data_IF_717636684922
#
_entry.id   IF_717636684922
#
_cell.length_a   1.000
_cell.length_b   1.000
_cell.length_c   1.000
_cell.angle_alpha   90.00
_cell.angle_beta   90.00
_cell.angle_gamma   90.00
#
_symmetry.space_group_name_H-M   'P 1'
#
loop_
_entity.id
_entity.type
_entity.pdbx_description
1 polymer ?
#
# COMPACT_ATOMS: atom_id res chain seq x y z
N UNK A 1 1.13 48.33 83.04
CA UNK A 1 0.69 49.45 81.65
C UNK A 1 0.93 48.67 80.40
N UNK A 2 -0.12 48.85 79.76
CA UNK A 2 -0.21 48.39 78.48
C UNK A 2 -0.33 48.99 77.31
N UNK A 3 0.75 48.70 76.41
CA UNK A 3 1.53 49.15 75.45
C UNK A 3 0.46 48.89 73.85
N UNK A 4 0.04 49.70 73.51
CA UNK A 4 -1.21 49.98 72.19
C UNK A 4 0.06 49.69 71.15
N UNK A 5 -0.05 48.61 70.16
CA UNK A 5 0.39 48.56 68.99
C UNK A 5 -1.00 49.08 67.78
N UNK A 6 -0.66 50.27 67.43
CA UNK A 6 -1.75 50.56 66.18
C UNK A 6 -1.33 49.85 64.44
N UNK A 7 -1.68 48.85 64.35
CA UNK A 7 -1.51 48.84 63.12
C UNK A 7 -2.08 49.25 61.84
N UNK A 8 -1.32 50.10 61.13
CA UNK A 8 -2.23 50.97 59.76
C UNK A 8 -2.26 49.78 58.35
N UNK A 9 -3.11 49.50 57.90
CA UNK A 9 -3.28 48.91 56.49
C UNK A 9 -3.47 49.55 55.88
N UNK A 10 -2.29 49.40 54.96
CA UNK A 10 -1.78 49.93 53.40
C UNK A 10 -3.74 49.91 52.65
N UNK A 11 -3.55 51.15 51.90
CA UNK A 11 -4.71 51.42 50.91
C UNK A 11 -4.53 50.47 49.64
N UNK A 12 -5.59 49.87 49.31
CA UNK A 12 -5.99 48.92 48.17
C UNK A 12 -5.56 49.91 46.74
N UNK A 13 -5.16 49.29 46.21
CA UNK A 13 -4.87 49.72 44.20
C UNK A 13 -5.77 49.25 43.79
N UNK A 14 -6.44 49.92 42.82
CA UNK A 14 -7.66 49.31 42.55
C UNK A 14 -7.20 48.03 41.17
N UNK A 15 -7.91 47.20 41.10
CA UNK A 15 -7.31 46.22 39.97
C UNK A 15 -7.94 46.73 38.79
N UNK A 16 -7.71 46.67 37.84
CA UNK A 16 -8.23 46.60 36.47
C UNK A 16 -9.04 45.53 36.08
N UNK A 17 -10.27 45.76 35.78
CA UNK A 17 -11.23 44.52 35.23
C UNK A 17 -10.66 44.55 33.52
N UNK A 18 -10.06 43.60 33.13
CA UNK A 18 -9.66 43.14 32.01
C UNK A 18 -11.30 42.68 31.22
N UNK A 19 -11.62 43.36 30.05
CA UNK A 19 -13.32 43.43 29.59
C UNK A 19 -12.57 41.63 29.08
N UNK A 20 -14.00 41.04 28.84
CA UNK A 20 -14.20 39.31 28.47
C UNK A 20 -13.62 39.48 26.97
N UNK A 21 -12.46 38.41 26.03
CA UNK A 21 -12.38 38.42 24.96
C UNK A 21 -13.28 38.39 23.93
N UNK A 22 -13.32 39.18 22.64
CA UNK A 22 -14.31 39.64 22.19
C UNK A 22 -14.29 38.13 21.34
N UNK A 23 -15.08 37.54 21.09
CA UNK A 23 -15.82 36.31 20.23
C UNK A 23 -15.66 36.44 18.80
N UNK A 24 -14.86 36.45 17.91
CA UNK A 24 -14.60 36.11 16.72
C UNK A 24 -15.62 35.34 16.15
N UNK A 25 -16.42 36.27 15.27
CA UNK A 25 -17.53 35.09 14.86
C UNK A 25 -16.85 34.17 14.08
N UNK A 26 -17.29 32.71 14.03
CA UNK A 26 -17.03 31.53 13.89
C UNK A 26 -17.49 31.49 12.43
N UNK A 27 -16.37 31.10 11.24
CA UNK A 27 -17.58 31.71 10.01
C UNK A 27 -16.96 30.10 9.99
N UNK A 28 -18.40 29.65 9.18
CA UNK A 28 -18.90 28.53 9.14
C UNK A 28 -17.60 28.07 7.76
N UNK A 29 -17.14 26.95 8.41
CA UNK A 29 -16.35 25.68 7.38
C UNK A 29 -16.95 25.26 5.92
N UNK A 30 -17.02 25.85 4.97
CA UNK A 30 -17.43 25.48 3.85
C UNK A 30 -16.79 24.27 4.02
N UNK A 31 -17.34 22.93 4.15
CA UNK A 31 -17.56 21.76 3.08
C UNK A 31 -17.53 21.85 1.96
N UNK A 32 -16.04 21.19 1.84
CA UNK A 32 -15.66 20.61 0.19
C UNK A 32 -16.54 19.55 -0.09
N UNK A 33 -17.47 19.82 -1.29
CA UNK A 33 -18.70 18.83 -1.48
C UNK A 33 -18.06 17.64 -1.68
N UNK A 34 -18.58 16.87 -1.31
CA UNK A 34 -18.42 15.24 -1.51
C UNK A 34 -17.75 14.88 -3.14
N UNK A 35 -16.84 14.34 -2.93
CA UNK A 35 -16.38 13.98 -4.61
C UNK A 35 -17.75 12.97 -5.83
N UNK A 36 -18.10 13.90 -6.67
CA UNK A 36 -19.22 13.46 -7.41
C UNK A 36 -19.01 12.16 -7.70
N UNK A 37 -19.82 11.33 -7.61
CA UNK A 37 -20.04 9.89 -8.46
C UNK A 37 -19.76 10.09 -9.78
N UNK A 38 -18.57 9.42 -10.22
CA UNK A 38 -18.36 8.61 -11.36
C UNK A 38 -19.70 7.73 -12.07
N UNK A 39 -19.65 8.13 -13.28
CA UNK A 39 -20.72 7.28 -13.97
C UNK A 39 -20.23 5.63 -14.03
N UNK A 40 -20.68 4.77 -13.79
CA UNK A 40 -20.78 3.38 -13.74
C UNK A 40 -19.93 3.08 -15.14
N UNK A 41 -18.94 1.76 -15.10
CA UNK A 41 -18.19 1.33 -16.45
C UNK A 41 -19.23 0.96 -17.02
N UNK A 42 -19.82 0.67 -18.42
CA UNK A 42 -19.78 0.16 -19.89
C UNK A 42 -19.87 -1.67 -19.13
N UNK A 43 -21.20 -2.18 -19.66
CA UNK A 43 -20.78 -3.64 -19.17
C UNK A 43 -19.95 -4.33 -19.94
N UNK A 44 -19.50 -5.12 -19.36
CA UNK A 44 -18.60 -5.92 -19.89
C UNK A 44 -19.11 -7.01 -20.64
N UNK A 45 -18.19 -7.63 -21.66
CA UNK A 45 -18.81 -8.90 -22.84
C UNK A 45 -18.74 -10.29 -21.52
N UNK A 46 -20.22 -11.32 -22.10
CA UNK A 46 -20.47 -12.13 -21.58
C UNK A 46 -19.30 -12.95 -21.71
N UNK A 47 -19.53 -13.90 -20.54
CA UNK A 47 -18.35 -14.75 -19.67
C UNK A 47 -17.02 -14.21 -19.41
N UNK A 48 -16.99 -12.58 -19.14
CA UNK A 48 -15.67 -12.14 -18.89
C UNK A 48 -15.16 -11.63 -17.44
N UNK A 49 -14.91 -12.03 -16.41
CA UNK A 49 -14.80 -10.83 -14.85
C UNK A 49 -13.90 -10.19 -14.86
N UNK A 50 -14.43 -8.96 -14.04
CA UNK A 50 -13.05 -8.02 -13.56
C UNK A 50 -12.56 -8.58 -13.17
N UNK A 51 -11.20 -7.79 -12.87
CA UNK A 51 -10.08 -7.98 -11.80
C UNK A 51 -10.43 -7.47 -10.68
N UNK A 52 -10.15 -8.03 -9.76
CA UNK A 52 -10.19 -7.56 -8.43
C UNK A 52 -9.30 -7.30 -7.66
N UNK A 53 -9.11 -5.89 -6.75
CA UNK A 53 -9.09 -5.99 -5.99
C UNK A 53 -9.03 -5.49 -4.06
N UNK A 54 -8.31 -6.30 -3.65
CA UNK A 54 -8.66 -5.76 -2.14
C UNK A 54 -8.03 -4.90 -1.98
N UNK A 55 -8.50 -3.70 -1.26
CA UNK A 55 -7.85 -2.59 -0.93
C UNK A 55 -8.15 -2.65 0.92
N UNK A 56 -7.03 -2.78 1.48
CA UNK A 56 -6.67 -2.94 3.09
C UNK A 56 -6.55 -1.45 3.22
N UNK A 57 -7.66 -0.46 3.92
CA UNK A 57 -7.09 0.72 4.88
C UNK A 57 -6.36 -0.05 6.36
N UNK A 58 -4.66 0.47 6.65
CA UNK A 58 -4.47 0.09 7.67
C UNK A 58 -4.97 0.36 9.22
N UNK A 59 -4.96 -0.36 10.11
CA UNK A 59 -5.25 0.24 11.66
C UNK A 59 -7.02 0.09 11.52
N UNK A 60 -7.76 0.49 12.38
CA UNK A 60 -9.18 1.01 12.64
C UNK A 60 -9.49 0.30 14.09
N UNK A 61 -10.37 1.29 14.71
CA UNK A 61 -11.50 0.69 15.38
C UNK A 61 -9.84 1.40 17.13
N UNK A 62 -10.01 0.43 17.75
CA UNK A 62 -8.94 0.72 18.90
C UNK A 62 -7.08 0.86 18.35
N UNK A 63 -7.44 0.69 17.30
CA UNK A 63 -6.08 0.96 16.95
C UNK A 63 -6.22 2.20 16.00
N UNK A 64 -5.22 3.06 16.50
CA UNK A 64 -5.44 4.58 15.76
C UNK A 64 -4.50 4.42 14.59
N UNK A 65 -3.20 3.30 14.62
CA UNK A 65 -2.55 3.49 13.80
C UNK A 65 -0.95 4.70 14.57
N UNK A 66 -0.25 5.19 13.53
CA UNK A 66 1.05 6.36 13.99
C UNK A 66 -0.16 7.73 14.42
N UNK A 67 0.83 8.03 15.30
CA UNK A 67 -0.04 9.87 15.15
C UNK A 67 0.87 10.99 14.94
N UNK A 68 0.40 11.48 14.12
CA UNK A 68 0.76 12.96 14.01
C UNK A 68 0.60 14.15 14.54
N UNK A 69 0.92 15.30 13.76
CA UNK A 69 0.42 16.68 14.64
C UNK A 69 -0.87 17.01 14.64
N UNK A 70 -1.43 17.28 15.54
CA UNK A 70 -3.02 18.66 15.65
C UNK A 70 -3.71 17.25 15.68
N UNK A 71 -3.50 16.04 16.61
CA UNK A 71 -4.44 14.58 16.53
C UNK A 71 -4.61 14.10 15.41
N UNK A 72 -3.93 13.89 14.25
CA UNK A 72 -4.32 13.53 13.32
C UNK A 72 -3.84 11.89 13.49
N UNK A 73 -4.76 10.88 13.12
CA UNK A 73 -4.61 9.61 13.15
C UNK A 73 -3.81 8.41 12.29
N UNK A 74 -3.18 7.71 11.83
CA UNK A 74 -3.06 6.94 10.87
C UNK A 74 -4.38 6.54 10.23
N UNK A 75 -5.27 5.80 10.78
CA UNK A 75 -6.59 4.94 10.63
C UNK A 75 -7.60 5.69 9.86
N UNK A 76 -7.40 6.75 9.79
CA UNK A 76 -8.38 8.17 9.61
C UNK A 76 -7.67 8.43 7.56
N UNK A 77 -6.71 8.37 7.98
CA UNK A 77 -5.82 8.48 6.42
C UNK A 77 -6.04 7.66 5.48
N UNK A 78 -5.66 6.68 5.85
CA UNK A 78 -5.06 5.27 5.61
C UNK A 78 -7.07 4.71 4.56
N UNK A 79 -7.85 5.09 5.58
CA UNK A 79 -9.33 4.93 5.21
C UNK A 79 -9.65 5.73 4.38
N UNK A 80 -9.71 7.08 4.36
CA UNK A 80 -9.85 8.22 3.13
C UNK A 80 -8.87 7.66 1.57
N UNK A 81 -7.69 7.56 1.54
CA UNK A 81 -6.96 7.33 0.53
C UNK A 81 -7.43 5.48 0.20
N UNK A 82 -8.14 4.81 0.79
CA UNK A 82 -8.29 3.47 0.44
C UNK A 82 -10.15 3.68 -0.26
N UNK A 83 -10.67 4.65 0.26
CA UNK A 83 -12.25 4.83 -0.17
C UNK A 83 -12.02 5.32 -1.89
N UNK A 84 -11.33 6.64 -1.90
CA UNK A 84 -11.08 7.09 -3.26
C UNK A 84 -10.22 6.07 -3.88
N UNK A 85 -9.42 4.99 -3.68
CA UNK A 85 -8.42 4.43 -4.43
C UNK A 85 -9.33 3.43 -5.36
N UNK A 86 -10.57 2.68 -4.45
CA UNK A 86 -11.65 1.75 -4.45
C UNK A 86 -12.59 2.92 -5.55
N UNK A 87 -12.92 4.24 -5.34
CA UNK A 87 -13.76 5.12 -6.42
C UNK A 87 -13.08 5.14 -7.84
N UNK A 88 -12.07 5.18 -7.72
CA UNK A 88 -11.25 5.14 -8.97
C UNK A 88 -11.24 4.10 -9.87
N UNK A 89 -10.66 2.68 -9.21
CA UNK A 89 -10.68 1.73 -9.43
C UNK A 89 -12.06 1.30 -10.39
N UNK A 90 -13.20 1.24 -9.66
CA UNK A 90 -14.74 1.12 -9.84
C UNK A 90 -15.08 1.74 -11.22
N UNK A 91 -14.32 2.91 -11.71
CA UNK A 91 -15.07 4.10 -12.99
C UNK A 91 -14.03 3.06 -13.95
N UNK A 92 -12.97 2.40 -13.46
CA UNK A 92 -12.71 2.11 -14.71
C UNK A 92 -12.85 0.25 -14.96
N UNK A 93 -13.31 -0.03 -16.52
CA UNK A 93 -14.20 -1.04 -17.28
C UNK A 93 -12.85 -2.45 -16.88
N UNK A 94 -13.27 -2.98 -16.14
CA UNK A 94 -12.75 -4.37 -16.12
C UNK A 94 -12.00 -5.02 -14.95
N UNK A 95 -12.22 -3.53 -13.84
CA UNK A 95 -11.84 -3.78 -12.30
C UNK A 95 -12.40 -3.14 -11.78
N UNK A 96 -12.41 -4.22 -10.49
CA UNK A 96 -13.11 -3.82 -9.30
C UNK A 96 -12.99 -3.61 -7.94
N UNK A 97 -12.42 -2.98 -7.32
CA UNK A 97 -12.01 -2.86 -5.66
C UNK A 97 -12.76 -3.19 -4.83
N UNK A 98 -12.28 -3.90 -3.79
CA UNK A 98 -13.00 -4.69 -2.68
C UNK A 98 -12.20 -3.73 -1.41
N UNK A 99 -13.02 -2.93 0.02
CA UNK A 99 -12.46 -2.74 0.66
C UNK A 99 -12.63 -3.91 1.65
N UNK A 100 -11.40 -3.81 2.53
CA UNK A 100 -11.44 -4.95 3.88
C UNK A 100 -12.10 -4.28 4.54
N UNK A 101 -12.27 -2.80 5.19
CA UNK A 101 -12.55 -2.61 5.87
C UNK A 101 -13.21 -1.26 5.69
N UNK A 102 -14.71 -1.12 5.54
CA UNK A 102 -15.55 -0.04 5.30
C UNK A 102 -16.00 1.30 6.37
N UNK A 103 -15.51 0.92 7.70
CA UNK A 103 -15.70 1.89 8.61
C UNK A 103 -14.39 2.46 9.52
N UNK A 104 -14.41 2.56 10.64
CA UNK A 104 -13.76 3.09 11.82
C UNK A 104 -13.60 1.53 12.63
N UNK A 105 -13.20 0.66 12.25
CA UNK A 105 -12.98 -1.06 13.54
C UNK A 105 -12.11 -1.78 12.77
N UNK A 106 -11.46 -2.27 14.12
CA UNK A 106 -10.13 -2.60 13.80
C UNK A 106 -10.33 -4.15 13.25
N UNK A 107 -9.53 -5.01 12.25
CA UNK A 107 -9.25 -6.06 11.34
C UNK A 107 -8.34 -6.68 12.47
N UNK A 108 -8.04 -7.75 13.01
CA UNK A 108 -6.70 -8.36 12.53
C UNK A 108 -5.99 -8.86 11.50
N UNK A 109 -4.84 -8.46 11.98
CA UNK A 109 -4.23 -8.87 10.49
C UNK A 109 -3.76 -10.39 9.24
N UNK A 110 -3.97 -11.33 10.15
CA UNK A 110 -4.41 -12.66 9.19
C UNK A 110 -5.58 -12.35 8.61
N UNK A 111 -6.69 -11.97 9.25
CA UNK A 111 -7.90 -11.73 8.77
C UNK A 111 -8.22 -11.13 7.46
N UNK A 112 -7.37 -10.16 7.07
CA UNK A 112 -7.46 -9.26 6.14
C UNK A 112 -7.25 -9.71 4.88
N UNK A 113 -6.46 -10.77 4.82
CA UNK A 113 -6.01 -11.50 3.67
C UNK A 113 -6.80 -12.59 3.58
N UNK A 114 -7.55 -13.36 4.33
CA UNK A 114 -8.70 -14.15 4.21
C UNK A 114 -9.66 -13.37 3.84
N UNK A 115 -10.96 -11.73 4.37
CA UNK A 115 -11.56 -11.15 3.40
C UNK A 115 -11.38 -11.17 1.90
N UNK A 116 -10.01 -10.69 1.48
CA UNK A 116 -9.59 -10.43 0.42
C UNK A 116 -9.81 -11.97 -0.51
N UNK A 117 -9.20 -13.23 -0.16
CA UNK A 117 -9.42 -14.39 -0.72
C UNK A 117 -10.66 -14.71 -0.58
N UNK A 118 -11.39 -14.27 0.36
CA UNK A 118 -13.15 -14.47 0.55
C UNK A 118 -13.88 -13.50 -0.94
N UNK A 119 -13.29 -12.70 -1.33
CA UNK A 119 -13.66 -11.76 -2.31
C UNK A 119 -13.28 -11.86 -3.74
N UNK A 120 -12.60 -13.21 -3.73
CA UNK A 120 -11.84 -13.04 -5.21
C UNK A 120 -11.08 -12.67 -5.55
N UNK A 121 -10.10 -11.79 -4.82
CA UNK A 121 -8.70 -10.66 -4.91
C UNK A 121 -7.72 -11.50 -6.08
N UNK A 122 -7.44 -10.64 -7.44
CA UNK A 122 -6.63 -11.28 -7.73
C UNK A 122 -5.15 -10.24 -7.34
N UNK A 123 -5.69 -9.47 -6.63
CA UNK A 123 -4.14 -8.86 -5.54
C UNK A 123 -4.53 -7.85 -4.32
N UNK A 124 -3.96 -8.09 -3.46
CA UNK A 124 -3.86 -7.16 -2.15
C UNK A 124 -3.24 -6.04 -2.08
N UNK A 125 -3.69 -5.01 -1.27
CA UNK A 125 -3.27 -3.61 -1.20
C UNK A 125 -3.25 -2.88 0.14
N UNK A 126 -2.39 -2.81 1.13
CA UNK A 126 -2.21 -2.81 2.16
C UNK A 126 -1.94 -1.19 2.05
N UNK A 127 -2.79 0.13 2.67
CA UNK A 127 -2.48 1.32 2.44
C UNK A 127 -1.88 1.87 4.02
N UNK A 128 -1.26 2.74 4.23
CA UNK A 128 -0.58 2.65 5.39
C UNK A 128 -0.06 4.35 5.21
N UNK A 129 0.41 5.17 6.28
CA UNK A 129 1.04 6.20 7.24
C UNK A 129 1.73 6.49 7.60
N UNK A 130 2.62 5.77 7.95
CA UNK A 130 3.57 5.45 9.49
C UNK A 130 3.95 6.49 10.09
N UNK A 131 4.66 6.45 11.02
CA UNK A 131 5.54 7.03 11.83
C UNK A 131 6.72 6.70 11.99
N UNK A 132 7.85 7.43 11.43
CA UNK A 132 9.40 7.05 11.20
C UNK A 132 10.22 7.17 12.34
N UNK A 133 10.86 7.07 12.83
CA UNK A 133 11.72 7.12 13.94
C UNK A 133 12.36 8.14 14.12
N UNK A 134 12.89 9.07 13.11
CA UNK A 134 13.13 10.50 12.69
C UNK A 134 11.75 10.91 12.00
N UNK A 135 11.75 12.25 12.98
CA UNK A 135 10.39 13.25 12.71
C UNK A 135 11.01 14.06 11.38
N UNK A 136 12.16 13.66 10.26
CA UNK A 136 12.77 14.08 9.72
C UNK A 136 12.58 13.51 8.58
N UNK A 137 11.89 12.27 8.64
CA UNK A 137 11.66 11.07 7.49
C UNK A 137 10.29 11.48 6.45
N UNK A 138 10.53 11.22 5.74
CA UNK A 138 9.43 12.12 4.22
C UNK A 138 9.48 11.22 3.29
N UNK A 139 8.52 10.95 2.73
CA UNK A 139 8.51 9.91 1.13
C UNK A 139 7.33 9.04 1.06
N UNK A 140 7.37 8.52 -0.08
CA UNK A 140 6.41 6.88 -0.15
C UNK A 140 7.34 6.08 -0.12
N UNK A 141 7.04 4.75 0.35
CA UNK A 141 7.75 3.70 0.05
C UNK A 141 6.34 2.46 -0.01
N UNK A 142 6.89 1.29 -1.21
CA UNK A 142 6.21 0.28 -0.56
C UNK A 142 7.09 -0.97 -0.66
N UNK A 143 6.48 -1.69 0.25
CA UNK A 143 6.93 -3.31 0.93
C UNK A 143 6.28 -4.33 0.26
N UNK A 144 7.24 -5.50 0.31
CA UNK A 144 6.50 -6.89 -0.10
C UNK A 144 7.00 -7.64 0.65
N UNK A 145 6.26 -8.94 1.09
CA UNK A 145 6.55 -10.35 1.92
C UNK A 145 8.11 -10.49 2.02
N UNK A 146 8.97 -10.69 2.58
CA UNK A 146 9.67 -11.70 2.88
C UNK A 146 9.89 -12.71 4.09
N UNK A 147 10.58 -14.10 3.73
CA UNK A 147 10.17 -14.93 5.00
C UNK A 147 11.82 -14.82 5.17
N UNK A 148 12.86 -14.19 4.40
CA UNK A 148 14.17 -14.72 4.61
C UNK A 148 14.74 -13.48 5.68
N UNK A 149 14.24 -12.82 5.76
CA UNK A 149 14.22 -11.12 6.63
C UNK A 149 13.89 -10.30 5.72
N UNK A 150 14.51 -8.95 6.62
CA UNK A 150 14.62 -7.76 5.95
C UNK A 150 15.10 -7.47 5.01
N UNK A 151 15.18 -6.47 3.75
CA UNK A 151 16.04 -5.86 2.92
C UNK A 151 17.07 -4.96 3.64
N UNK A 152 16.49 -4.09 5.01
CA UNK A 152 17.07 -3.34 5.36
C UNK A 152 16.43 -3.58 6.54
N UNK A 153 17.63 -2.53 7.61
CA UNK A 153 16.96 -1.72 8.89
C UNK A 153 15.27 -1.46 9.38
N UNK A 154 15.18 -0.43 8.45
CA UNK A 154 13.77 0.47 8.45
C UNK A 154 12.89 -0.73 7.71
N UNK A 155 12.93 -1.57 6.76
CA UNK A 155 11.82 -2.56 6.70
C UNK A 155 11.92 -3.04 7.57
N UNK A 156 12.62 -3.67 8.18
CA UNK A 156 12.47 -4.65 9.75
C UNK A 156 11.72 -3.96 10.70
N UNK A 157 12.05 -3.12 10.94
CA UNK A 157 11.72 -1.89 11.89
C UNK A 157 10.20 -1.61 12.09
N UNK A 158 9.84 -1.10 10.62
CA UNK A 158 8.38 -1.00 9.85
C UNK A 158 7.50 -2.26 10.03
N UNK A 159 8.20 -3.15 9.92
CA UNK A 159 7.32 -4.96 10.00
C UNK A 159 7.01 -5.07 11.67
N UNK A 160 7.85 -5.15 12.02
CA UNK A 160 7.92 -5.30 13.62
C UNK A 160 6.42 -4.24 14.62
N UNK A 161 6.75 -2.98 13.87
CA UNK A 161 5.48 -1.75 14.24
C UNK A 161 4.68 -2.72 13.64
N UNK A 162 4.31 -3.10 12.36
CA UNK A 162 2.47 -2.40 11.76
C UNK A 162 2.58 -4.44 12.68
N UNK A 163 3.32 -5.46 13.07
CA UNK A 163 3.09 -6.49 13.66
C UNK A 163 2.23 -6.20 14.94
N UNK A 164 2.36 -5.64 15.32
CA UNK A 164 2.30 -5.05 16.96
C UNK A 164 0.74 -5.07 16.73
N UNK A 165 0.04 -4.37 15.78
CA UNK A 165 -1.08 -3.78 15.86
C UNK A 165 -2.14 -4.69 15.94
N UNK A 166 -1.80 -6.12 15.92
CA UNK A 166 -2.67 -6.93 16.92
C UNK A 166 -2.76 -7.38 18.49
N UNK A 167 -2.22 -6.67 18.83
CA UNK A 167 -1.91 -7.00 20.15
C UNK A 167 -2.61 -5.16 20.84
N UNK A 168 -2.34 -4.44 20.11
CA UNK A 168 -3.41 -2.94 20.19
C UNK A 168 -4.65 -3.16 20.03
N UNK A 169 -5.11 -3.43 18.82
CA UNK A 169 -6.54 -4.21 18.50
C UNK A 169 -7.09 -4.95 19.34
N UNK A 170 -6.47 -5.71 20.16
CA UNK A 170 -7.10 -6.46 21.21
C UNK A 170 -7.73 -8.30 20.91
N UNK A 171 -6.57 -8.42 19.85
CA UNK A 171 -6.76 -9.91 19.37
C UNK A 171 -6.33 -11.15 19.47
N UNK A 172 -5.54 -10.93 20.74
CA UNK A 172 -4.49 -11.33 21.58
C UNK A 172 -4.03 -12.34 20.93
N UNK A 173 -3.19 -13.35 21.28
CA UNK A 173 -2.36 -14.48 20.67
C UNK A 173 -3.18 -15.26 20.04
N UNK A 174 -4.01 -14.79 18.32
CA UNK A 174 -4.43 -16.25 17.81
C UNK A 174 -3.14 -16.73 17.35
N UNK A 175 -3.02 -17.78 17.85
CA UNK A 175 -2.17 -18.97 17.47
C UNK A 175 -2.88 -19.64 16.49
N UNK A 176 -2.30 -19.24 14.97
CA UNK A 176 -3.21 -20.10 14.23
C UNK A 176 -2.32 -21.36 14.06
N UNK A 177 -2.20 -22.99 14.87
CA UNK A 177 -1.49 -23.88 14.74
C UNK A 177 -1.08 -23.83 13.01
N UNK A 178 -0.40 -23.69 12.42
CA UNK A 178 0.48 -23.97 11.05
C UNK A 178 0.67 -25.61 10.56
N UNK A 179 -0.22 -26.72 11.82
CA UNK A 179 -0.08 -28.42 11.54
C UNK A 179 -0.65 -28.42 10.38
N UNK A 180 -0.56 -28.24 9.03
CA UNK A 180 -0.99 -29.27 7.74
C UNK A 180 0.14 -29.03 6.95
N UNK A 181 0.82 -30.47 6.82
CA UNK A 181 0.75 -31.50 5.65
C UNK A 181 1.77 -31.16 4.75
N UNK A 182 2.69 -32.01 4.39
CA UNK A 182 3.83 -32.10 3.94
C UNK A 182 3.79 -31.47 2.13
N UNK A 183 2.13 -32.72 1.58
CA UNK A 183 2.05 -32.90 0.13
C UNK A 183 1.61 -31.59 -0.58
N UNK A 184 0.52 -30.92 0.23
CA UNK A 184 0.78 -29.20 0.19
C UNK A 184 2.15 -28.49 -0.22
N UNK A 185 3.23 -28.59 0.56
CA UNK A 185 4.12 -27.69 0.33
C UNK A 185 5.26 -27.36 -0.78
N UNK A 186 5.03 -28.72 -1.66
CA UNK A 186 5.47 -28.21 -2.40
C UNK A 186 5.12 -27.02 -3.92
N UNK A 187 3.71 -27.44 -3.96
CA UNK A 187 2.58 -26.82 -5.22
C UNK A 187 2.48 -25.09 -4.16
N UNK A 188 2.73 -24.63 -2.64
CA UNK A 188 2.64 -23.92 -2.10
C UNK A 188 3.76 -22.59 -2.20
N UNK A 189 5.36 -23.50 -1.74
CA UNK A 189 5.95 -23.27 -2.32
C UNK A 189 5.87 -22.27 -3.93
N UNK A 190 5.76 -23.17 -4.51
CA UNK A 190 5.39 -21.99 -6.15
C UNK A 190 4.71 -21.15 -6.20
N UNK A 191 3.36 -21.51 -5.55
CA UNK A 191 2.37 -20.64 -5.38
C UNK A 191 3.22 -19.08 -4.87
N UNK A 192 3.74 -19.24 -3.59
CA UNK A 192 4.19 -18.74 -3.01
C UNK A 192 5.30 -17.55 -3.38
N UNK A 193 6.27 -18.13 -4.12
CA UNK A 193 6.92 -18.05 -4.87
C UNK A 193 6.68 -17.11 -6.05
N UNK A 194 5.53 -17.34 -7.17
CA UNK A 194 5.19 -16.53 -7.81
C UNK A 194 4.27 -15.55 -7.32
N UNK A 195 3.34 -15.24 -6.33
CA UNK A 195 3.15 -14.50 -5.63
C UNK A 195 3.44 -12.96 -5.41
N UNK A 196 4.74 -13.95 -4.67
CA UNK A 196 6.01 -12.72 -4.32
C UNK A 196 6.72 -12.28 -5.09
N UNK A 197 6.77 -12.48 -6.54
CA UNK A 197 7.48 -11.96 -7.68
C UNK A 197 6.55 -10.99 -8.47
N UNK A 198 4.95 -11.11 -8.31
CA UNK A 198 4.09 -10.92 -8.72
C UNK A 198 4.08 -9.86 -7.86
N UNK A 199 4.19 -9.34 -6.36
CA UNK A 199 4.11 -8.45 -5.53
C UNK A 199 4.76 -7.55 -5.64
N UNK A 200 6.91 -8.04 -6.00
CA UNK A 200 7.56 -7.01 -6.56
C UNK A 200 7.26 -6.35 -7.64
N UNK A 201 6.73 -6.97 -8.74
CA UNK A 201 6.72 -6.12 -9.51
C UNK A 201 5.21 -5.52 -10.08
N UNK A 202 4.30 -5.34 -9.40
CA UNK A 202 3.41 -4.71 -8.99
C UNK A 202 4.18 -3.27 -8.37
N UNK A 203 4.59 -3.89 -7.11
CA UNK A 203 4.82 -2.93 -5.93
C UNK A 203 6.10 -1.84 -6.80
N UNK A 204 6.70 -2.13 -7.80
CA UNK A 204 7.72 -1.62 -8.44
C UNK A 204 6.92 -0.81 -9.73
N UNK A 205 6.02 -0.93 -9.91
CA UNK A 205 5.20 0.12 -10.64
C UNK A 205 4.54 0.84 -10.03
N UNK A 206 3.58 0.51 -8.87
CA UNK A 206 3.39 1.46 -7.73
C UNK A 206 4.19 2.28 -7.39
N UNK A 207 5.25 2.17 -7.09
CA UNK A 207 6.43 3.39 -6.27
C UNK A 207 7.34 3.91 -7.23
N UNK A 208 7.29 3.55 -8.50
CA UNK A 208 7.70 4.65 -9.98
C UNK A 208 6.33 5.28 -10.14
N UNK A 209 5.17 4.94 -10.16
CA UNK A 209 3.77 6.11 -10.40
C UNK A 209 3.96 7.15 -9.15
N UNK A 210 3.81 6.82 -7.61
CA UNK A 210 4.19 7.64 -6.84
C UNK A 210 5.30 8.44 -6.59
N UNK A 211 6.23 8.09 -7.42
CA UNK A 211 7.52 9.04 -7.46
C UNK A 211 7.64 9.86 -8.45
N UNK A 212 6.35 10.14 -9.10
CA UNK A 212 5.97 11.29 -10.17
C UNK A 212 5.13 12.39 -9.38
N UNK A 213 4.65 11.89 -8.08
CA UNK A 213 3.62 12.93 -7.36
C UNK A 213 4.59 13.29 -6.26
N UNK A 214 4.80 12.51 -5.15
CA UNK A 214 5.88 12.80 -4.18
C UNK A 214 7.37 12.05 -3.98
N UNK A 215 7.85 12.77 -3.22
CA UNK A 215 9.51 11.61 -3.28
C UNK A 215 9.36 10.53 -2.23
N UNK A 216 10.26 10.05 -2.93
CA UNK A 216 10.62 8.44 -2.18
C UNK A 216 11.33 8.48 -1.66
N UNK A 217 11.18 7.65 -0.23
CA UNK A 217 11.81 7.30 1.21
C UNK A 217 12.88 6.36 0.30
N UNK A 218 12.09 5.39 -0.60
CA UNK A 218 13.06 4.17 -0.89
C UNK A 218 12.88 4.25 -2.48
N UNK A 219 13.75 4.02 -3.26
CA UNK A 219 13.72 4.03 -4.74
C UNK A 219 13.42 2.36 -5.24
N UNK A 220 12.97 1.92 -4.57
CA UNK A 220 13.22 -0.25 -4.79
C UNK A 220 11.69 -0.26 -3.98
N UNK A 221 11.43 -0.96 -4.27
CA UNK A 221 10.21 -1.97 -3.39
C UNK A 221 11.69 -2.49 -2.19
N UNK A 222 10.96 -2.55 -1.00
CA UNK A 222 11.55 -3.39 -0.03
C UNK A 222 10.83 -4.51 0.57
N UNK A 223 11.29 -5.29 1.17
CA UNK A 223 11.15 -6.46 2.15
C UNK A 223 11.27 -7.03 2.91
N UNK A 224 10.32 -7.18 4.44
CA UNK A 224 10.37 -7.84 5.46
C UNK A 224 9.16 -8.45 6.28
N UNK A 225 8.91 -9.31 7.25
CA UNK A 225 8.18 -9.97 7.33
C UNK A 225 6.67 -9.85 7.76
N UNK A 226 5.75 -8.54 7.07
CA UNK A 226 4.61 -8.42 7.54
C UNK A 226 3.94 -9.30 7.30
N UNK A 227 3.06 -9.52 8.34
CA UNK A 227 1.96 -10.17 9.12
C UNK A 227 0.87 -9.94 8.21
N UNK A 228 0.48 -8.99 7.66
CA UNK A 228 -0.94 -8.11 6.89
C UNK A 228 -0.38 -8.92 5.22
N UNK A 229 0.87 -8.41 4.96
CA UNK A 229 1.19 -9.72 3.77
C UNK A 229 1.60 -10.76 3.70
N UNK A 230 1.16 -11.57 4.20
CA UNK A 230 1.03 -13.25 4.63
C UNK A 230 -0.09 -13.70 3.49
N UNK A 231 0.10 -14.10 2.13
CA UNK A 231 -0.97 -14.59 1.71
C UNK A 231 0.06 -15.76 0.48
N UNK A 232 -0.22 -16.64 0.74
CA UNK A 232 0.44 -18.13 -0.25
C UNK A 232 -0.41 -17.86 -1.61
N UNK A 233 -1.21 -17.18 -2.38
CA UNK A 233 -1.88 -17.23 -3.62
C UNK A 233 -2.28 -16.20 -4.13
N UNK A 234 -2.19 -15.15 -2.68
CA UNK A 234 -2.46 -13.59 -3.81
C UNK A 234 -1.23 -12.48 -3.24
N UNK A 235 -1.01 -12.35 -4.64
CA UNK A 235 -0.08 -11.11 -4.85
C UNK A 235 -0.49 -9.93 -3.79
N UNK A 236 0.28 -9.37 -3.04
CA UNK A 236 0.28 -8.45 -1.49
C UNK A 236 1.41 -7.12 -1.52
N UNK A 237 1.20 -6.29 -1.20
CA UNK A 237 1.77 -5.29 -0.95
C UNK A 237 1.14 -4.16 -0.06
N UNK A 238 2.36 -3.21 0.79
CA UNK A 238 1.47 -2.65 1.58
C UNK A 238 2.75 -1.46 1.19
N UNK A 239 1.59 -0.04 1.38
CA UNK A 239 2.07 0.97 0.52
C UNK A 239 2.15 2.46 1.28
N UNK A 240 2.74 2.62 1.92
CA UNK A 240 3.78 4.12 2.78
C UNK A 240 3.32 4.85 1.88
N UNK A 241 2.38 5.61 2.01
CA UNK A 241 1.80 6.95 1.21
C UNK A 241 2.46 8.16 1.65
N UNK A 242 3.56 8.32 3.01
CA UNK A 242 3.93 8.99 3.57
C UNK A 242 3.93 9.09 4.74
N UNK A 243 4.76 9.58 5.83
CA UNK A 243 5.11 9.36 7.25
C UNK A 243 4.08 10.82 8.18
N UNK A 244 3.29 9.95 8.63
CA UNK A 244 2.32 11.04 9.42
C UNK A 244 2.98 11.34 10.68
N UNK A 245 3.98 11.27 10.83
CA UNK A 245 4.93 12.01 11.90
C UNK A 245 5.47 12.96 11.75
N UNK A 246 5.95 13.35 9.98
CA UNK A 246 5.98 14.57 9.76
C UNK A 246 5.34 15.58 9.69
N UNK A 247 5.11 17.02 9.69
CA UNK A 247 4.13 17.94 9.56
C UNK A 247 3.44 18.18 8.42
N UNK A 248 4.76 18.18 7.88
CA UNK A 248 4.42 18.94 6.60
C UNK A 248 3.72 17.90 5.49
N UNK A 249 4.02 16.37 6.17
CA UNK A 249 3.33 15.10 4.95
C UNK A 249 2.15 15.11 5.54
N UNK A 250 2.24 15.15 6.75
CA UNK A 250 0.59 15.30 7.51
C UNK A 250 -0.42 16.02 7.06
N UNK A 251 -0.20 17.79 6.41
CA UNK A 251 -0.52 18.47 6.42
C UNK A 251 -0.71 18.18 5.04
N UNK A 252 -0.22 17.33 4.22
CA UNK A 252 -0.78 16.72 2.39
C UNK A 252 -1.91 15.64 2.88
N UNK A 253 -1.77 15.27 3.56
CA UNK A 253 -2.17 13.69 3.96
C UNK A 253 -3.40 13.90 4.18
N UNK A 254 -3.66 15.18 4.66
CA UNK A 254 -5.10 15.56 5.14
C UNK A 254 -6.32 16.14 4.13
N UNK A 255 -5.14 16.26 2.89
CA UNK A 255 -5.91 17.05 2.06
C UNK A 255 -6.79 16.11 1.02
N UNK A 256 -8.00 16.39 0.29
CA UNK A 256 -8.45 15.63 -0.72
C UNK A 256 -7.27 15.29 -1.80
N UNK A 257 -7.18 16.38 -2.10
CA UNK A 257 -6.34 16.71 -3.63
C UNK A 257 -5.33 15.63 -3.60
N UNK A 258 -4.49 15.73 -2.51
CA UNK A 258 -3.25 14.74 -2.02
C UNK A 258 -3.98 13.25 -2.36
N UNK A 259 -4.64 13.10 -1.47
CA UNK A 259 -5.11 11.97 -1.48
C UNK A 259 -5.47 11.29 -2.50
N UNK A 260 -6.38 12.02 -3.68
CA UNK A 260 -7.01 11.91 -5.17
C UNK A 260 -5.55 11.36 -6.23
N UNK A 261 -4.57 12.61 -5.65
CA UNK A 261 -3.35 12.26 -6.52
C UNK A 261 -2.56 10.55 -6.40
N UNK A 262 -2.64 10.21 -4.93
CA UNK A 262 -1.82 9.01 -4.24
C UNK A 262 -2.38 7.82 -4.79
N UNK A 263 -3.89 8.23 -5.08
CA UNK A 263 -5.14 7.06 -5.19
C UNK A 263 -4.57 6.54 -6.60
N UNK A 264 -4.96 7.88 -7.34
CA UNK A 264 -4.19 7.73 -8.99
C UNK A 264 -3.17 7.39 -9.13
N UNK A 265 -2.12 7.41 -8.47
CA UNK A 265 -1.00 7.34 -8.83
C UNK A 265 -0.63 5.29 -8.54
N UNK A 266 -1.10 5.36 -7.20
CA UNK A 266 -1.56 3.54 -7.19
C UNK A 266 -2.29 2.85 -8.03
N UNK A 267 -3.10 3.26 -8.79
CA UNK A 267 -3.97 2.89 -9.27
C UNK A 267 -3.44 2.86 -11.06
N UNK A 268 -2.54 3.36 -11.39
CA UNK A 268 -1.50 3.56 -12.60
C UNK A 268 -1.00 2.42 -12.59
N UNK A 269 -0.56 2.08 -11.55
CA UNK A 269 0.63 1.31 -10.94
C UNK A 269 -0.30 -0.02 -11.27
N UNK A 270 -1.09 -0.32 -10.61
CA UNK A 270 -1.77 -1.52 -10.50
C UNK A 270 -2.33 -1.68 -12.28
N UNK A 271 -2.94 -0.69 -12.52
CA UNK A 271 -3.38 -0.97 -14.21
C UNK A 271 -2.04 -1.66 -14.95
N UNK A 272 -1.10 -0.66 -14.80
CA UNK A 272 0.07 -1.19 -15.69
C UNK A 272 0.65 -2.66 -15.25
N UNK A 273 0.64 -2.90 -14.01
CA UNK A 273 0.64 -4.23 -13.95
C UNK A 273 0.25 -5.64 -14.81
N UNK A 274 -1.37 -5.29 -14.75
CA UNK A 274 -2.50 -6.38 -14.89
C UNK A 274 -2.54 -6.10 -16.77
N UNK A 275 -2.38 -4.94 -17.02
CA UNK A 275 -2.03 -4.52 -18.58
C UNK A 275 -0.94 -5.57 -18.87
N UNK A 276 0.12 -6.11 -18.78
CA UNK A 276 1.17 -7.24 -18.79
C UNK A 276 1.03 -8.46 -18.54
N UNK A 277 0.16 -8.46 -17.20
CA UNK A 277 0.57 -9.63 -16.61
C UNK A 277 -1.58 -9.76 -16.29
N UNK A 278 -2.54 -9.94 -17.06
CA UNK A 278 -3.59 -10.32 -16.66
C UNK A 278 -4.56 -11.74 -16.79
N UNK A 279 -4.64 -12.15 -15.39
CA UNK A 279 -5.15 -13.03 -14.81
C UNK A 279 -6.40 -13.72 -16.00
N UNK A 280 -5.85 -14.88 -16.20
CA UNK A 280 -7.04 -15.87 -17.37
C UNK A 280 -8.52 -15.44 -17.31
N UNK A 281 -9.54 -15.15 -18.37
CA UNK A 281 -10.76 -15.53 -18.06
C UNK A 281 -11.21 -13.98 -17.23
N UNK A 282 -10.14 -12.43 -17.26
CA UNK A 282 -10.44 -11.34 -17.06
C UNK A 282 -10.53 -10.35 -18.60
N UNK A 283 -11.73 -9.51 -18.58
CA UNK A 283 -11.96 -8.93 -19.67
C UNK A 283 -10.76 -7.70 -20.06
N UNK A 284 -9.39 -7.61 -18.89
CA UNK A 284 -8.64 -7.58 -19.77
C UNK A 284 -7.38 -8.33 -20.20
N UNK A 285 -7.46 -9.56 -19.73
CA UNK A 285 -6.72 -10.64 -20.84
C UNK A 285 -7.51 -10.90 -22.07
N UNK A 286 -8.86 -10.72 -22.41
CA UNK A 286 -9.44 -10.98 -22.97
C UNK A 286 -9.42 -9.57 -24.19
N UNK A 287 -9.05 -8.02 -24.00
CA UNK A 287 -8.60 -7.14 -24.30
C UNK A 287 -7.63 -7.26 -25.17
N UNK A 288 -6.27 -8.01 -24.51
CA UNK A 288 -4.95 -8.44 -24.36
C UNK A 288 -4.89 -9.32 -25.83
N UNK A 289 -5.52 -10.75 -25.78
CA UNK A 289 -5.55 -11.60 -26.64
C UNK A 289 -6.57 -11.15 -27.61
N UNK A 290 -7.32 -9.81 -27.68
CA UNK A 290 -8.21 -9.49 -29.15
C UNK A 290 -7.39 -8.64 -29.81
N UNK A 291 -5.70 -7.82 -29.37
CA UNK A 291 -5.05 -6.94 -29.80
C UNK A 291 -5.32 -5.58 -29.16
N UNK A 292 -6.86 -5.56 -28.68
CA UNK A 292 -7.22 -4.42 -28.48
C UNK A 292 -6.64 -3.15 -27.51
N UNK A 293 -5.44 -3.62 -27.14
CA UNK A 293 -4.21 -3.60 -25.82
C UNK A 293 -3.37 -3.99 -26.09
N UNK A 294 -2.03 -3.07 -26.36
CA UNK A 294 -1.05 -3.93 -27.16
C UNK A 294 -0.21 -4.13 -25.35
N UNK A 295 0.35 -5.22 -26.14
CA UNK A 295 0.92 -5.69 -24.74
C UNK A 295 1.91 -5.08 -24.68
N UNK A 296 2.25 -4.55 -23.41
CA UNK A 296 3.33 -3.51 -22.70
C UNK A 296 4.60 -4.48 -22.48
N UNK A 297 5.74 -3.99 -22.52
CA UNK A 297 7.00 -4.86 -22.24
C UNK A 297 6.98 -5.04 -20.65
N UNK A 298 7.14 -6.94 -21.02
CA UNK A 298 7.36 -7.43 -19.35
C UNK A 298 8.43 -7.30 -19.01
N UNK A 299 8.46 -7.09 -17.63
CA UNK A 299 9.07 -6.76 -16.96
C UNK A 299 9.23 -7.56 -15.50
N UNK A 300 10.63 -8.49 -15.30
CA UNK A 300 10.57 -9.29 -14.18
C UNK A 300 11.50 -8.50 -12.95
N UNK A 301 10.71 -8.56 -11.78
CA UNK A 301 11.94 -7.91 -10.85
C UNK A 301 12.42 -9.10 -10.32
N UNK A 302 13.42 -9.12 -10.07
CA UNK A 302 14.70 -9.97 -9.50
C UNK A 302 13.93 -10.74 -8.01
N UNK A 303 13.43 -11.39 -7.58
CA UNK A 303 13.89 -12.07 -6.09
C UNK A 303 14.87 -13.02 -5.37
N UNK A 304 15.09 -12.75 -4.69
CA UNK A 304 16.08 -13.47 -3.63
C UNK A 304 16.01 -15.08 -3.56
N UNK A 305 17.17 -15.51 -4.28
CA UNK A 305 16.81 -17.19 -4.67
C UNK A 305 17.13 -17.17 -5.82
N UNK A 306 16.69 -15.98 -6.84
CA UNK A 306 16.23 -16.50 -8.47
C UNK A 306 17.66 -16.19 -9.12
N UNK A 307 18.21 -17.11 -10.37
CA UNK A 307 18.88 -16.77 -11.31
C UNK A 307 18.48 -16.53 -13.04
N UNK A 308 19.16 -15.61 -13.51
CA UNK A 308 18.87 -15.33 -14.60
C UNK A 308 18.14 -16.77 -15.40
N UNK A 309 18.79 -17.87 -15.52
CA UNK A 309 18.26 -18.94 -16.01
C UNK A 309 16.92 -19.42 -15.63
N UNK A 310 16.98 -19.73 -14.37
CA UNK A 310 15.33 -20.13 -13.96
C UNK A 310 14.08 -19.01 -14.14
N UNK A 311 14.53 -17.58 -14.64
CA UNK A 311 13.74 -16.22 -14.74
C UNK A 311 13.44 -17.28 -16.51
N UNK A 312 14.56 -16.87 -17.54
CA UNK A 312 14.73 -17.35 -18.75
C UNK A 312 13.85 -18.45 -18.79
N UNK A 313 14.06 -19.64 -17.88
CA UNK A 313 13.50 -20.60 -18.10
C UNK A 313 11.48 -20.56 -17.78
N UNK A 314 11.29 -19.76 -16.56
CA UNK A 314 10.01 -19.41 -16.35
C UNK A 314 9.09 -18.53 -17.64
N UNK A 315 9.78 -17.82 -17.98
CA UNK A 315 9.08 -16.92 -19.08
C UNK A 315 9.82 -17.59 -20.77
N UNK A 316 9.81 -18.59 -20.65
CA UNK A 316 10.31 -19.81 -21.93
C UNK A 316 11.01 -19.17 -23.08
N UNK A 317 12.39 -17.89 -23.06
CA UNK A 317 13.23 -17.21 -23.13
C UNK A 317 14.64 -17.67 -23.20
N UNK A 318 15.77 -17.73 -23.91
CA UNK A 318 16.38 -18.12 -24.15
C UNK A 318 17.25 -17.71 -23.56
N UNK A 319 18.25 -18.06 -22.49
CA UNK A 319 19.19 -17.12 -21.49
C UNK A 319 20.10 -16.11 -22.49
N UNK A 320 20.77 -16.20 -23.33
CA UNK A 320 21.21 -15.05 -24.36
C UNK A 320 20.40 -13.97 -24.42
N UNK A 321 19.41 -14.59 -24.97
CA UNK A 321 18.33 -13.58 -25.41
C UNK A 321 18.30 -12.29 -23.93
N UNK A 322 17.80 -13.07 -23.40
CA UNK A 322 17.55 -12.38 -21.92
C UNK A 322 18.16 -11.47 -21.59
N UNK A 323 19.66 -12.31 -21.59
CA UNK A 323 21.09 -11.39 -21.10
C UNK A 323 21.15 -10.09 -22.04
N UNK A 324 21.17 -10.16 -23.61
CA UNK A 324 21.03 -8.83 -24.22
C UNK A 324 19.96 -8.02 -24.00
N UNK A 325 18.90 -8.51 -24.11
CA UNK A 325 17.81 -7.45 -23.77
C UNK A 325 18.09 -6.59 -22.45
N UNK A 326 18.58 -7.15 -21.63
CA UNK A 326 19.05 -6.15 -20.75
C UNK A 326 20.67 -5.79 -20.82
N UNK A 327 21.40 -5.88 -21.50
CA UNK A 327 22.54 -5.11 -21.79
C UNK A 327 23.76 -5.89 -20.45
N UNK A 328 23.27 -7.09 -20.10
CA UNK A 328 24.12 -7.91 -18.59
C UNK A 328 25.42 -8.71 -19.57
N UNK A 329 26.79 -8.34 -18.84
CA UNK A 329 27.83 -9.00 -19.55
C UNK A 329 28.11 -10.57 -19.15
N UNK A 330 27.46 -10.82 -17.83
CA UNK A 330 26.99 -11.99 -17.32
C UNK A 330 25.85 -12.33 -16.88
N UNK A 331 25.76 -13.72 -16.28
CA UNK A 331 24.87 -13.89 -15.64
C UNK A 331 24.34 -13.51 -14.54
N UNK A 332 24.93 -13.07 -13.81
CA UNK A 332 24.81 -12.40 -12.54
C UNK A 332 23.92 -11.10 -12.57
N UNK A 333 23.01 -11.11 -11.51
CA UNK A 333 21.66 -10.24 -11.34
C UNK A 333 21.48 -9.99 -9.80
N UNK A 334 21.50 -8.87 -9.84
CA UNK A 334 20.67 -8.25 -7.79
C UNK A 334 19.43 -8.93 -7.84
N UNK A 335 19.41 -8.60 -6.76
CA UNK A 335 17.63 -8.87 -6.32
C UNK A 335 17.37 -7.37 -6.09
N UNK A 336 15.87 -7.27 -6.26
CA UNK A 336 15.11 -6.06 -6.70
C UNK A 336 15.40 -5.64 -8.38
N UNK A 337 16.75 -5.85 -8.89
CA UNK A 337 16.98 -5.79 -10.14
C UNK A 337 15.40 -5.74 -11.24
N UNK A 338 15.44 -4.84 -11.88
CA UNK A 338 14.13 -5.43 -12.72
C UNK A 338 15.01 -5.28 -14.49
N UNK A 339 14.13 -6.63 -14.75
CA UNK A 339 14.91 -7.04 -16.26
C UNK A 339 13.53 -7.08 -16.77
N UNK A 340 14.22 -6.69 -18.53
CA UNK A 340 13.00 -6.64 -19.90
C UNK A 340 13.11 -8.25 -20.11
N UNK A 341 11.75 -8.95 -20.31
CA UNK A 341 11.44 -9.95 -20.93
C UNK A 341 10.97 -9.98 -22.29
N UNK A 342 12.29 -10.67 -22.94
CA UNK A 342 11.66 -10.12 -24.47
C UNK A 342 10.74 -10.90 -24.51
N UNK A 343 9.30 -10.60 -25.81
CA UNK A 343 8.75 -11.26 -26.21
C UNK A 343 9.28 -11.70 -27.57
N UNK A 344 9.18 -13.45 -27.28
CA UNK A 344 9.68 -13.94 -28.42
C UNK A 344 8.52 -14.08 -29.09
N UNK A 345 8.24 -13.34 -30.49
CA UNK A 345 7.57 -13.52 -31.48
C UNK A 345 8.19 -14.99 -31.68
N UNK A 346 7.71 -16.19 -31.40
CA UNK A 346 7.63 -17.14 -32.40
C UNK A 346 8.13 -17.54 -33.66
N UNK A 347 9.87 -17.33 -34.02
CA UNK A 347 9.88 -16.86 -35.32
C UNK A 347 9.62 -18.39 -36.40
N UNK A 348 8.49 -18.45 -36.87
CA UNK A 348 8.16 -19.74 -37.72
C UNK A 348 9.44 -20.14 -38.40
N UNK A 349 10.18 -21.03 -37.46
CA UNK A 349 11.20 -21.62 -39.12
C UNK A 349 10.24 -22.20 -39.69
N UNK A 350 10.73 -22.08 -41.18
CA UNK A 350 10.51 -22.45 -42.28
C UNK A 350 10.19 -23.70 -42.25
#
# INVERSE_FOLDING_TARGET
KPVTTGSTAPAGVPVAVNPPPSVRPVVPVTMEPAPAKLPPPAPMPSGKRAIVIAIDAGHGGEDPGALGPKGAREKHVTLAIAKELQRQINAERGYRAELVRTGDYFIPLRKRTVIARKKGADLFVSIHADAAPRAAAFGASVYALSDRGATSETARWLADSENQSDLIGGAGNVSLDDKDKMLAGVLLDLSMTASLSSSLNVGQKVLSNMGRITPLHKRRVEQAGFMVLKSPDIPSILVETGFISNPNEAAKLATLSHQQSLARSIQSGIRQFFQQNPPPGTYVAWLRDSGKIAPGPREHVVSSGESLALIAQRYQVGLAVLRSANNLRSDTIKVGQTLNIPTTALAAQP
#
